data_IF_718880430919
#
_entry.id   IF_718880430919
#
_cell.length_a   1.000
_cell.length_b   1.000
_cell.length_c   1.000
_cell.angle_alpha   90.00
_cell.angle_beta   90.00
_cell.angle_gamma   90.00
#
_symmetry.space_group_name_H-M   'P 1'
#
loop_
_entity.id
_entity.type
_entity.pdbx_description
1 polymer ?
#
# COMPACT_ATOMS: atom_id res chain seq x y z
N UNK A 1 -16.78 -13.33 8.24
CA UNK A 1 -16.32 -11.91 7.86
C UNK A 1 -15.43 -12.23 6.89
N UNK A 2 -15.70 -11.47 5.75
CA UNK A 2 -14.28 -10.93 4.91
C UNK A 2 -13.68 -9.77 5.82
N UNK A 3 -12.58 -9.92 5.84
CA UNK A 3 -12.07 -8.66 6.26
C UNK A 3 -11.86 -8.04 5.60
N UNK A 4 -11.78 -6.57 5.51
CA UNK A 4 -11.86 -5.18 4.83
C UNK A 4 -10.22 -5.14 3.90
N UNK A 5 -9.08 -5.42 4.95
CA UNK A 5 -7.81 -5.00 5.02
C UNK A 5 -7.06 -6.49 5.42
N UNK A 6 -6.15 -7.03 4.40
CA UNK A 6 -5.05 -8.37 4.60
C UNK A 6 -3.63 -7.24 5.33
N UNK A 7 -3.10 -8.22 6.58
CA UNK A 7 -1.80 -7.75 6.24
C UNK A 7 -1.25 -9.00 5.15
N UNK A 8 0.47 -8.53 5.17
CA UNK A 8 1.06 -9.71 4.17
C UNK A 8 2.30 -9.37 5.23
N UNK A 9 3.08 -10.71 5.25
CA UNK A 9 4.61 -10.49 5.39
C UNK A 9 5.75 -11.36 4.30
N UNK A 10 6.99 -11.12 4.54
CA UNK A 10 7.93 -11.90 3.33
C UNK A 10 8.43 -12.69 4.40
N UNK A 11 8.63 -14.01 3.89
CA UNK A 11 8.71 -14.95 4.92
C UNK A 11 10.25 -15.90 4.10
N UNK A 12 11.10 -14.92 3.45
CA UNK A 12 12.16 -15.39 2.77
C UNK A 12 11.74 -16.44 1.24
N UNK A 13 11.03 -17.17 1.38
CA UNK A 13 10.37 -18.11 -0.02
C UNK A 13 9.31 -17.97 -0.53
N UNK A 14 8.83 -16.55 0.05
CA UNK A 14 7.06 -16.25 -0.95
C UNK A 14 6.61 -15.04 0.20
N UNK A 15 5.60 -14.70 0.16
CA UNK A 15 4.77 -13.82 0.59
C UNK A 15 3.15 -14.58 1.21
N UNK A 16 3.39 -14.45 2.86
CA UNK A 16 2.23 -15.01 3.80
C UNK A 16 1.15 -14.26 3.74
N UNK A 17 -0.12 -14.61 3.56
CA UNK A 17 -1.13 -13.44 3.63
C UNK A 17 -2.16 -13.91 4.40
N UNK A 18 -2.37 -12.84 5.95
CA UNK A 18 -2.87 -13.32 7.17
C UNK A 18 -3.88 -12.64 7.67
N UNK A 19 -5.00 -13.38 7.72
CA UNK A 19 -5.96 -13.02 8.54
C UNK A 19 -6.01 -12.05 9.64
N UNK A 20 -7.41 -11.65 9.95
CA UNK A 20 -7.37 -10.69 11.45
C UNK A 20 -7.09 -11.11 12.57
N UNK A 21 -6.76 -12.37 12.74
CA UNK A 21 -6.30 -12.81 14.17
C UNK A 21 -4.59 -13.13 13.82
N UNK A 22 -4.61 -12.91 12.60
CA UNK A 22 -2.64 -13.02 12.45
C UNK A 22 -2.14 -14.83 11.82
N UNK A 23 -3.07 -15.07 11.65
CA UNK A 23 -2.58 -16.64 11.43
C UNK A 23 -2.36 -16.85 9.31
N UNK A 24 -2.10 -17.36 9.20
CA UNK A 24 -1.26 -17.12 7.71
C UNK A 24 -2.71 -18.42 7.14
N UNK A 25 -3.59 -16.94 5.92
CA UNK A 25 -4.13 -18.09 4.75
C UNK A 25 -3.96 -18.27 3.58
N UNK A 26 -2.79 -17.67 3.41
CA UNK A 26 -1.92 -17.99 2.21
C UNK A 26 -1.11 -17.89 1.99
N UNK A 27 0.15 -18.77 1.27
CA UNK A 27 1.86 -18.51 0.97
C UNK A 27 1.77 -18.03 -0.84
N UNK A 28 2.07 -16.90 -0.98
CA UNK A 28 1.98 -16.50 -2.62
C UNK A 28 3.39 -16.31 -2.78
N UNK A 29 3.94 -16.95 -3.88
CA UNK A 29 5.48 -16.93 -4.69
C UNK A 29 5.87 -15.65 -4.94
N UNK A 30 4.84 -14.70 -5.12
CA UNK A 30 5.44 -13.26 -5.13
C UNK A 30 4.20 -12.33 -5.09
N UNK A 31 4.87 -11.36 -4.32
CA UNK A 31 4.40 -9.86 -4.30
C UNK A 31 2.83 -9.67 -4.99
N UNK A 32 3.01 -9.80 -6.33
CA UNK A 32 1.74 -9.42 -7.25
C UNK A 32 0.68 -10.68 -6.72
N UNK A 33 1.33 -11.92 -6.72
CA UNK A 33 0.23 -13.18 -6.57
C UNK A 33 -0.34 -12.68 -5.10
N UNK A 34 0.61 -12.11 -4.21
CA UNK A 34 -0.57 -11.94 -2.93
C UNK A 34 -1.69 -10.39 -2.84
N UNK A 35 -0.72 -9.57 -4.02
CA UNK A 35 -1.90 -8.50 -4.30
C UNK A 35 -3.13 -9.66 -4.97
N UNK A 36 -3.37 -9.88 -5.71
CA UNK A 36 -4.01 -10.48 -6.40
C UNK A 36 -5.25 -11.27 -5.75
N UNK A 37 -4.75 -12.01 -4.83
CA UNK A 37 -5.31 -13.08 -3.84
C UNK A 37 -6.25 -11.74 -2.99
N UNK A 38 -5.33 -10.98 -2.26
CA UNK A 38 -5.78 -9.93 -1.27
C UNK A 38 -7.60 -9.32 -2.25
N UNK A 39 -7.16 -9.21 -3.44
CA UNK A 39 -8.12 -8.90 -3.92
C UNK A 39 -9.57 -9.15 -4.51
N UNK A 40 -9.00 -10.72 -4.83
CA UNK A 40 -9.63 -11.67 -5.04
C UNK A 40 -10.85 -11.52 -3.85
N UNK A 41 -10.35 -11.07 -2.60
CA UNK A 41 -11.33 -11.41 -1.28
C UNK A 41 -12.25 -9.87 -1.16
N UNK A 42 -11.95 -9.45 -2.07
CA UNK A 42 -12.47 -7.79 -1.74
C UNK A 42 -11.80 -7.32 -0.89
N UNK A 43 -10.67 -7.21 -0.54
CA UNK A 43 -9.57 -6.50 0.30
C UNK A 43 -8.48 -6.24 -0.32
N UNK A 44 -8.06 -4.93 0.84
CA UNK A 44 -6.85 -4.19 0.87
C UNK A 44 -5.51 -4.98 1.87
N UNK A 45 -4.31 -4.02 0.76
CA UNK A 45 -3.60 -4.62 1.65
C UNK A 45 -3.21 -3.51 2.90
N UNK A 46 -3.05 -4.39 4.49
CA UNK A 46 -3.09 -3.35 5.55
C UNK A 46 -1.71 -2.53 5.22
N UNK A 47 -1.54 -1.12 5.09
CA UNK A 47 -0.13 -0.32 5.28
C UNK A 47 0.11 0.07 6.57
N UNK A 48 1.43 -0.12 7.00
CA UNK A 48 2.14 0.77 8.05
C UNK A 48 1.83 2.26 8.04
N UNK A 49 1.28 3.32 9.07
CA UNK A 49 0.72 4.62 8.69
C UNK A 49 1.87 5.31 9.94
N UNK A 50 2.73 6.19 9.22
CA UNK A 50 3.33 7.13 10.34
C UNK A 50 3.03 8.25 10.22
N UNK A 51 3.33 9.39 11.04
CA UNK A 51 2.88 10.66 10.83
C UNK A 51 4.01 11.30 9.84
N UNK A 52 3.98 12.22 8.74
CA UNK A 52 6.06 12.55 8.04
C UNK A 52 6.41 13.72 8.97
N UNK A 53 7.27 13.46 9.13
CA UNK A 53 7.68 14.30 10.52
C UNK A 53 8.47 15.48 9.66
N UNK A 54 8.03 16.03 8.27
CA UNK A 54 8.85 16.84 7.85
C UNK A 54 8.18 18.61 8.51
N UNK A 55 7.23 18.03 8.95
CA UNK A 55 6.73 20.08 9.70
C UNK A 55 5.79 19.69 10.82
N UNK A 56 6.16 19.83 11.86
CA UNK A 56 5.20 19.85 13.00
C UNK A 56 3.70 20.78 12.78
N UNK A 57 4.07 21.90 12.19
CA UNK A 57 3.49 22.66 12.38
C UNK A 57 2.15 22.55 10.71
N UNK A 58 2.34 21.51 9.94
CA UNK A 58 1.72 21.28 9.07
C UNK A 58 0.32 20.25 9.78
N UNK A 59 -0.53 20.59 9.95
CA UNK A 59 -1.42 19.66 11.24
C UNK A 59 -1.72 18.16 10.66
N UNK A 60 -1.56 17.64 9.49
CA UNK A 60 -2.46 16.44 8.58
C UNK A 60 -1.51 16.19 7.55
N UNK A 61 -0.14 15.60 8.08
CA UNK A 61 0.49 14.20 6.99
C UNK A 61 0.79 12.81 7.15
N UNK A 62 0.70 11.95 6.27
CA UNK A 62 1.13 10.72 6.84
C UNK A 62 1.49 9.80 5.78
N UNK A 63 2.27 9.55 5.99
CA UNK A 63 2.96 8.47 4.90
C UNK A 63 3.26 6.93 5.63
N UNK A 64 2.68 5.82 4.62
CA UNK A 64 2.33 4.57 4.29
C UNK A 64 3.66 4.23 4.10
N UNK A 65 3.80 3.18 4.99
CA UNK A 65 5.51 2.35 4.75
C UNK A 65 4.26 0.51 4.64
N UNK A 66 5.11 -0.24 3.65
CA UNK A 66 5.30 -1.85 3.24
C UNK A 66 6.32 -2.48 3.13
N UNK A 67 6.47 -3.63 3.98
CA UNK A 67 7.00 -4.37 3.88
C UNK A 67 8.68 -4.01 3.51
N UNK A 68 9.34 -3.00 4.46
CA UNK A 68 10.82 -2.47 4.60
C UNK A 68 10.63 -1.58 4.05
N UNK A 69 9.46 -1.34 3.25
CA UNK A 69 10.12 0.36 1.99
C UNK A 69 9.24 1.85 3.28
N UNK A 70 10.38 2.24 3.14
CA UNK A 70 9.31 3.59 4.29
C UNK A 70 8.57 4.43 3.88
N UNK A 71 8.42 4.59 2.46
CA UNK A 71 7.30 5.92 1.97
C UNK A 71 6.80 5.03 0.66
N UNK A 72 5.19 4.07 0.65
CA UNK A 72 5.10 3.85 -1.00
C UNK A 72 4.00 4.88 -0.78
N UNK A 73 3.65 5.96 0.13
CA UNK A 73 2.63 6.42 -0.76
C UNK A 73 2.13 7.26 1.10
N UNK A 74 1.52 8.49 0.24
CA UNK A 74 1.19 9.70 1.22
C UNK A 74 -0.18 10.31 0.99
N UNK A 75 -0.85 10.97 2.53
CA UNK A 75 -2.08 11.53 2.64
C UNK A 75 -1.73 12.69 3.12
N UNK A 76 -2.26 14.36 2.33
CA UNK A 76 -2.24 15.13 3.51
C UNK A 76 -3.55 15.81 3.39
N UNK A 77 -3.99 16.74 4.66
CA UNK A 77 -4.92 17.49 4.56
C UNK A 77 -4.94 18.49 3.66
N UNK A 78 -6.05 19.03 2.68
CA UNK A 78 -5.63 20.01 2.47
C UNK A 78 -6.09 21.30 3.05
N UNK A 79 -4.96 22.03 3.06
CA UNK A 79 -4.99 23.89 3.74
C UNK A 79 -5.31 25.04 3.00
N UNK A 80 -6.17 25.14 1.19
CA UNK A 80 -6.96 25.86 1.06
C UNK A 80 -8.05 25.64 1.11
N UNK A 81 -8.85 27.42 1.11
CA UNK A 81 -9.98 27.73 1.60
C UNK A 81 -11.08 26.54 1.25
N UNK A 82 -11.13 26.69 -0.70
CA UNK A 82 -11.62 25.26 -1.96
C UNK A 82 -11.89 24.04 -1.10
N UNK A 83 -10.65 23.62 -0.43
CA UNK A 83 -10.71 22.30 -0.24
C UNK A 83 -10.38 21.86 1.24
N UNK A 84 -10.63 22.73 2.18
CA UNK A 84 -10.84 22.33 3.31
C UNK A 84 -11.58 21.37 4.07
N UNK A 85 -11.50 20.89 4.97
CA UNK A 85 -11.80 19.17 5.20
C UNK A 85 -11.65 18.17 4.12
N UNK A 86 -10.81 18.51 3.30
CA UNK A 86 -10.77 17.25 1.96
C UNK A 86 -8.91 16.97 2.20
N UNK A 87 -8.79 15.60 2.44
CA UNK A 87 -7.26 14.82 2.33
C UNK A 87 -7.19 14.56 0.95
N UNK A 88 -5.70 15.04 0.35
CA UNK A 88 -5.29 14.45 -0.50
C UNK A 88 -4.48 12.99 -0.46
N UNK A 89 -4.48 12.31 -1.04
CA UNK A 89 -3.88 10.66 -1.40
C UNK A 89 -2.52 10.42 -2.63
N UNK A 90 -1.48 10.32 -2.86
CA UNK A 90 -1.16 9.80 -3.51
C UNK A 90 -0.19 8.66 -3.79
N UNK A 91 0.32 7.52 -4.18
CA UNK A 91 1.27 6.88 -4.41
C UNK A 91 2.72 7.61 -4.41
N UNK A 92 3.32 7.15 -3.85
CA UNK A 92 4.69 7.85 -4.55
C UNK A 92 6.19 7.20 -3.85
N UNK A 93 6.56 5.91 -4.46
CA UNK A 93 7.51 5.53 -3.87
C UNK A 93 8.68 5.43 -5.15
N UNK A 94 10.12 5.34 -4.53
CA UNK A 94 11.32 5.51 -5.07
C UNK A 94 11.78 4.15 -5.12
N UNK A 95 11.04 2.88 -4.17
CA UNK A 95 11.21 1.87 -4.48
C UNK A 95 11.38 1.08 -5.69
N UNK A 96 12.07 0.77 -6.59
CA UNK A 96 12.45 -0.29 -7.63
C UNK A 96 11.97 -1.63 -7.24
N UNK A 97 11.61 -1.97 -6.00
CA UNK A 97 10.49 -3.37 -6.03
C UNK A 97 8.96 -3.31 -6.50
N UNK A 98 9.08 -1.66 -6.22
CA UNK A 98 7.21 -2.30 -6.28
C UNK A 98 7.25 -1.66 -7.87
N UNK A 99 7.96 -1.92 -8.92
CA UNK A 99 7.51 -0.90 -10.06
C UNK A 99 7.38 0.73 -10.14
N UNK A 100 7.97 1.71 -10.84
CA UNK A 100 7.97 3.04 -10.68
C UNK A 100 6.21 3.58 -10.53
N UNK A 101 5.36 3.63 -9.76
CA UNK A 101 3.90 3.98 -9.41
C UNK A 101 3.47 5.07 -10.72
N UNK A 102 2.79 4.85 -11.33
CA UNK A 102 2.38 6.14 -12.73
C UNK A 102 1.69 7.21 -12.22
N UNK A 103 1.77 7.84 -11.01
CA UNK A 103 1.49 8.99 -9.65
C UNK A 103 0.11 8.87 -9.84
N UNK A 104 -0.62 7.85 -9.31
CA UNK A 104 -2.00 7.75 -8.92
C UNK A 104 -1.89 8.38 -7.72
N UNK A 105 -3.29 9.17 -7.79
CA UNK A 105 -3.37 10.48 -7.20
C UNK A 105 -4.79 10.77 -6.46
N UNK A 106 -5.15 10.93 -5.53
CA UNK A 106 -6.55 11.58 -5.28
C UNK A 106 -7.16 12.46 -4.45
N UNK A 107 -8.72 12.50 -3.86
CA UNK A 107 -8.80 13.28 -2.78
C UNK A 107 -9.80 13.06 -2.20
N UNK A 108 -10.17 13.01 -0.97
CA UNK A 108 -11.45 12.52 -0.36
C UNK A 108 -12.13 13.14 1.08
N UNK A 109 -13.02 13.01 0.94
CA UNK A 109 -13.33 14.04 2.16
C UNK A 109 -13.09 13.49 3.73
N UNK A 110 -12.36 12.88 3.69
CA UNK A 110 -11.59 12.89 5.16
C UNK A 110 -10.75 11.82 5.32
N UNK A 111 -9.72 11.90 6.24
CA UNK A 111 -8.50 11.46 6.52
C UNK A 111 -8.63 9.68 6.51
N UNK A 112 -9.84 8.82 6.87
CA UNK A 112 -9.97 7.88 6.70
C UNK A 112 -9.83 7.04 5.22
N UNK A 113 -10.71 7.55 4.68
CA UNK A 113 -11.21 7.72 3.47
C UNK A 113 -9.95 7.33 2.59
N UNK A 114 -9.43 8.87 2.60
CA UNK A 114 -7.83 8.93 2.00
C UNK A 114 -6.98 7.43 2.36
N UNK A 115 -6.89 7.22 3.34
CA UNK A 115 -6.33 5.95 4.02
C UNK A 115 -6.62 5.03 3.07
N UNK A 116 -8.02 4.22 2.99
CA UNK A 116 -8.73 3.28 2.40
C UNK A 116 -8.46 3.52 1.14
N UNK A 117 -8.35 4.61 -0.14
CA UNK A 117 -7.94 4.44 -1.32
C UNK A 117 -6.85 4.49 -1.64
N UNK A 118 -6.17 5.36 -0.28
CA UNK A 118 -4.41 4.55 -1.10
C UNK A 118 -4.19 3.21 -0.81
N UNK A 119 -4.38 2.36 0.00
CA UNK A 119 -4.24 0.92 0.24
C UNK A 119 -5.14 0.38 -0.79
N UNK A 120 -6.02 0.44 -1.33
CA UNK A 120 -7.30 0.01 -2.41
C UNK A 120 -6.15 -0.20 -3.40
N UNK A 121 -5.94 1.27 -4.45
CA UNK A 121 -5.15 2.04 -5.17
C UNK A 121 -3.78 1.04 -5.31
N UNK A 122 -2.86 1.28 -4.04
CA UNK A 122 -1.59 0.33 -4.03
C UNK A 122 -1.75 -0.74 -4.57
N UNK A 123 -2.93 -2.05 -3.61
CA UNK A 123 -2.81 -3.21 -3.87
C UNK A 123 -3.70 -3.59 -5.36
N UNK A 124 -4.59 -2.74 -5.86
CA UNK A 124 -4.86 -2.73 -7.40
C UNK A 124 -3.49 -2.50 -8.50
N UNK A 125 -2.95 -1.48 -8.47
CA UNK A 125 -1.37 -1.48 -8.80
C UNK A 125 -0.73 -2.40 -9.04
N UNK A 126 -0.33 -2.96 -7.63
CA UNK A 126 0.67 -4.47 -7.90
C UNK A 126 -0.52 -5.91 -8.42
N UNK A 127 -2.18 -5.95 -8.26
CA UNK A 127 -2.47 -6.89 -8.36
C UNK A 127 -2.37 -7.21 -10.36
N UNK A 128 -2.73 -6.08 -10.72
CA UNK A 128 -2.94 -5.33 -12.64
C UNK A 128 -1.11 -5.29 -12.66
N UNK A 129 -0.02 -5.38 -12.13
CA UNK A 129 1.52 -5.12 -12.56
C UNK A 129 2.01 -6.53 -13.25
N UNK A 130 2.06 -6.52 -14.64
CA UNK A 130 2.53 -8.13 -15.50
C UNK A 130 3.25 -9.03 -14.50
N UNK A 131 2.83 -10.17 -15.31
CA UNK A 131 3.61 -11.28 -14.99
C UNK A 131 4.34 -11.53 -15.47
N UNK A 132 5.88 -11.39 -15.00
CA UNK A 132 7.39 -10.84 -15.43
C UNK A 132 8.06 -11.08 -13.97
N UNK A 133 9.15 -11.65 -13.90
CA UNK A 133 10.13 -11.47 -12.89
C UNK A 133 9.81 -10.31 -12.40
N UNK A 134 9.71 -9.98 -10.78
CA UNK A 134 9.48 -9.01 -10.04
C UNK A 134 10.87 -8.88 -10.16
N UNK A 135 10.57 -7.06 -9.70
CA UNK A 135 12.21 -6.56 -9.26
C UNK A 135 12.61 -7.36 -8.21
N UNK A 136 11.58 -7.59 -7.27
CA UNK A 136 11.97 -8.71 -6.19
C UNK A 136 12.26 -10.23 -6.51
N UNK A 137 12.23 -10.72 -7.48
CA UNK A 137 12.78 -11.79 -7.73
C UNK A 137 14.07 -11.59 -7.92
N UNK A 138 14.70 -10.66 -8.98
CA UNK A 138 16.25 -10.57 -9.10
C UNK A 138 16.70 -9.77 -7.80
N UNK A 139 16.15 -8.88 -7.12
CA UNK A 139 16.66 -8.53 -6.08
C UNK A 139 17.02 -9.82 -4.73
N UNK A 140 16.19 -11.14 -4.62
CA UNK A 140 16.65 -11.95 -3.62
C UNK A 140 17.48 -13.17 -4.81
N UNK A 141 17.64 -12.98 -6.50
CA UNK A 141 18.67 -13.81 -7.06
C UNK A 141 18.07 -14.79 -7.04
N UNK A 142 16.45 -14.98 -7.37
CA UNK A 142 15.55 -16.07 -7.80
C UNK A 142 15.19 -16.15 -9.25
N UNK A 143 15.80 -17.12 -9.75
CA UNK A 143 15.28 -16.87 -11.54
C UNK A 143 14.37 -18.35 -11.47
#
# INVERSE_FOLDING_TARGET
>A
MTAERLKVRDVGEGYEVLDYDGKPIAICATIVHAARYVRGFAARFQLDWSRAVADPSTPSDYCASFLGSESIGRIRAETGFRYAGHWAWWISTNDDRWRRPGGQRGREAGKDLAMVRLEHEFTCYLANTPGGPSPYALAKGLE
#
